data_IF_058909143096
#
_entry.id   IF_058909143096
#
_cell.length_a   1.000
_cell.length_b   1.000
_cell.length_c   1.000
_cell.angle_alpha   90.00
_cell.angle_beta   90.00
_cell.angle_gamma   90.00
#
_symmetry.space_group_name_H-M   'P 1'
#
loop_
_entity.id
_entity.type
_entity.pdbx_description
1 polymer ?
#
# COMPACT_ATOMS: atom_id res chain seq x y z
N UNK A 1 -9.06 -16.20 -36.57
CA UNK A 1 -7.66 -17.72 -36.39
C UNK A 1 -8.91 -18.81 -35.70
N UNK A 2 -8.99 -20.11 -36.37
CA UNK A 2 -10.07 -21.03 -35.98
C UNK A 2 -8.13 -21.37 -35.45
N UNK A 3 -9.52 -22.08 -33.88
CA UNK A 3 -8.37 -23.04 -32.62
C UNK A 3 -8.52 -24.37 -33.74
N UNK A 4 -7.47 -24.94 -34.13
CA UNK A 4 -6.91 -25.64 -34.81
C UNK A 4 -6.93 -26.70 -33.18
N UNK A 5 -7.48 -27.45 -32.80
CA UNK A 5 -7.63 -28.99 -32.60
C UNK A 5 -7.55 -29.03 -31.10
N UNK A 6 -8.18 -28.08 -30.44
CA UNK A 6 -7.67 -28.10 -28.73
C UNK A 6 -9.38 -28.81 -28.35
N UNK A 7 -9.05 -29.57 -27.63
CA UNK A 7 -10.10 -30.39 -27.04
C UNK A 7 -10.66 -29.60 -25.58
N UNK A 8 -11.56 -29.92 -25.25
CA UNK A 8 -12.42 -29.49 -24.02
C UNK A 8 -12.07 -30.89 -22.76
N UNK A 9 -11.70 -31.62 -23.18
CA UNK A 9 -10.46 -32.56 -21.94
C UNK A 9 -9.23 -32.20 -22.54
N UNK A 10 -8.62 -31.37 -23.06
CA UNK A 10 -6.86 -31.34 -23.09
C UNK A 10 -6.74 -30.39 -21.85
N UNK A 11 -5.75 -31.11 -20.91
CA UNK A 11 -4.92 -30.82 -19.51
C UNK A 11 -4.81 -29.46 -19.49
N UNK A 12 -4.13 -28.59 -21.17
CA UNK A 12 -3.76 -27.23 -21.44
C UNK A 12 -5.05 -26.41 -20.67
N UNK A 13 -6.32 -26.86 -20.92
CA UNK A 13 -7.75 -26.30 -20.54
C UNK A 13 -7.62 -26.13 -19.39
N UNK A 14 -7.63 -27.17 -18.63
CA UNK A 14 -7.60 -26.95 -17.00
C UNK A 14 -5.91 -26.04 -16.55
N UNK A 15 -5.34 -26.36 -17.14
CA UNK A 15 -3.97 -25.60 -16.72
C UNK A 15 -4.17 -23.83 -16.82
N UNK A 16 -5.00 -23.65 -17.86
CA UNK A 16 -5.15 -22.18 -18.17
C UNK A 16 -6.83 -21.79 -17.39
N UNK A 17 -7.61 -22.45 -16.65
CA UNK A 17 -8.43 -22.10 -15.84
C UNK A 17 -8.01 -22.24 -14.78
N UNK A 18 -6.97 -22.63 -13.83
CA UNK A 18 -6.51 -23.07 -12.85
C UNK A 18 -5.44 -21.74 -12.62
N UNK A 19 -4.69 -21.42 -13.66
CA UNK A 19 -4.08 -20.12 -13.80
C UNK A 19 -4.66 -18.81 -13.64
N UNK A 20 -6.08 -18.93 -14.18
CA UNK A 20 -7.17 -18.07 -14.41
C UNK A 20 -7.58 -17.60 -12.78
N UNK A 21 -8.07 -18.57 -12.24
CA UNK A 21 -8.34 -18.55 -11.11
C UNK A 21 -7.18 -18.04 -9.95
N UNK A 22 -5.97 -18.76 -10.08
CA UNK A 22 -4.88 -18.17 -9.33
C UNK A 22 -4.94 -16.61 -9.08
N UNK A 23 -4.82 -16.46 -10.35
CA UNK A 23 -4.41 -14.62 -10.69
C UNK A 23 -5.59 -14.09 -10.36
N UNK A 24 -6.92 -14.42 -10.40
CA UNK A 24 -8.08 -13.60 -9.72
C UNK A 24 -7.65 -13.41 -8.08
N UNK A 25 -7.52 -14.33 -7.67
CA UNK A 25 -7.11 -14.45 -6.15
C UNK A 25 -5.95 -13.92 -6.11
N UNK A 26 -5.06 -13.71 -6.52
CA UNK A 26 -3.99 -13.20 -6.33
C UNK A 26 -3.72 -11.30 -6.93
N UNK A 27 -4.93 -11.37 -7.32
CA UNK A 27 -5.04 -9.89 -7.91
C UNK A 27 -5.96 -9.47 -7.42
N UNK A 28 -7.01 -9.78 -6.79
CA UNK A 28 -8.04 -9.44 -6.37
C UNK A 28 -8.65 -9.40 -4.44
N UNK A 29 -7.51 -10.38 -4.43
CA UNK A 29 -7.48 -11.23 -2.85
C UNK A 29 -9.03 -12.33 -2.59
N UNK A 30 -8.67 -13.05 -1.93
CA UNK A 30 -10.18 -13.98 -1.64
C UNK A 30 -11.78 -13.70 -0.90
N UNK A 31 -11.79 -12.60 -0.81
CA UNK A 31 -12.63 -11.98 -0.22
C UNK A 31 -13.40 -10.70 -0.80
N UNK A 32 -13.03 -10.89 -2.19
CA UNK A 32 -13.29 -9.54 -3.14
C UNK A 32 -14.61 -10.04 -3.69
N UNK A 33 -15.46 -9.59 -4.43
CA UNK A 33 -16.38 -9.53 -4.78
C UNK A 33 -16.12 -9.97 -6.30
N UNK A 34 -15.29 -9.63 -6.96
CA UNK A 34 -14.64 -10.17 -8.01
C UNK A 34 -14.22 -11.97 -8.15
N UNK A 35 -13.56 -12.22 -7.02
CA UNK A 35 -12.83 -13.61 -6.39
C UNK A 35 -13.86 -14.50 -6.43
N UNK A 36 -15.22 -13.72 -5.27
CA UNK A 36 -16.21 -14.26 -5.71
C UNK A 36 -17.33 -14.84 -6.20
N UNK A 37 -17.23 -13.74 -7.46
CA UNK A 37 -18.07 -14.14 -9.09
C UNK A 37 -17.20 -15.10 -9.81
N UNK A 38 -15.96 -15.28 -9.64
CA UNK A 38 -14.59 -15.81 -10.82
C UNK A 38 -14.07 -16.86 -10.11
N UNK A 39 -14.19 -17.66 -8.92
CA UNK A 39 -13.32 -18.46 -8.09
C UNK A 39 -13.56 -19.66 -8.61
N UNK A 40 -14.77 -20.40 -9.27
CA UNK A 40 -14.79 -21.28 -10.05
C UNK A 40 -14.62 -20.80 -11.75
N UNK A 41 -14.10 -19.78 -12.18
CA UNK A 41 -14.14 -19.97 -13.52
C UNK A 41 -13.89 -20.93 -14.00
N UNK A 42 -14.97 -21.46 -15.41
CA UNK A 42 -14.35 -21.91 -16.54
C UNK A 42 -14.69 -21.28 -17.46
N UNK A 43 -14.24 -21.98 -18.46
CA UNK A 43 -14.34 -21.53 -20.52
C UNK A 43 -16.24 -21.70 -20.70
N UNK A 44 -16.66 -22.76 -19.91
CA UNK A 44 -17.76 -23.76 -20.38
C UNK A 44 -18.64 -23.25 -19.52
N UNK A 45 -18.60 -22.30 -18.53
CA UNK A 45 -19.50 -21.85 -17.16
C UNK A 45 -20.49 -20.69 -18.07
N UNK A 46 -21.15 -20.89 -19.29
CA UNK A 46 -22.37 -20.47 -20.06
C UNK A 46 -23.11 -21.23 -19.56
N UNK A 47 -24.72 -20.80 -20.05
CA UNK A 47 -25.76 -21.23 -19.69
C UNK A 47 -25.51 -22.93 -20.25
N UNK A 48 -26.10 -23.13 -19.36
CA UNK A 48 -25.99 -24.75 -19.99
C UNK A 48 -27.82 -25.37 -20.53
N UNK A 49 -27.82 -25.49 -22.15
CA UNK A 49 -28.89 -26.45 -22.51
C UNK A 49 -29.20 -27.56 -22.00
N UNK A 50 -30.67 -27.72 -21.58
CA UNK A 50 -30.90 -29.14 -20.54
C UNK A 50 -30.99 -30.27 -21.29
N UNK A 51 -30.22 -31.33 -21.00
CA UNK A 51 -29.87 -32.48 -21.49
C UNK A 51 -31.15 -32.97 -21.79
N UNK A 52 -31.97 -33.58 -22.94
CA UNK A 52 -33.08 -34.17 -23.40
C UNK A 52 -33.29 -35.64 -23.29
N UNK A 53 -31.58 -36.34 -23.31
CA UNK A 53 -31.46 -37.84 -23.47
C UNK A 53 -30.20 -38.55 -22.63
N UNK A 54 -31.33 -39.38 -21.84
CA UNK A 54 -30.90 -40.35 -20.48
C UNK A 54 -30.18 -41.41 -21.00
N UNK A 55 -28.96 -41.52 -21.14
CA UNK A 55 -27.98 -42.45 -21.39
C UNK A 55 -26.41 -42.22 -21.77
N UNK A 56 -25.63 -43.01 -20.92
CA UNK A 56 -24.34 -43.79 -21.04
C UNK A 56 -23.45 -42.14 -21.27
N UNK A 57 -22.22 -42.60 -20.21
CA UNK A 57 -20.75 -42.56 -20.00
C UNK A 57 -19.89 -42.63 -21.45
N UNK A 58 -18.73 -42.02 -20.92
CA UNK A 58 -17.60 -42.62 -20.72
C UNK A 58 -16.53 -41.81 -22.03
N UNK A 59 -16.64 -41.52 -22.86
CA UNK A 59 -15.47 -40.79 -24.00
C UNK A 59 -16.54 -39.11 -24.00
N UNK A 60 -15.66 -37.94 -23.76
CA UNK A 60 -15.53 -36.92 -24.04
C UNK A 60 -16.87 -36.23 -24.79
N UNK A 61 -18.40 -35.93 -24.68
CA UNK A 61 -19.21 -36.07 -25.51
C UNK A 61 -19.49 -34.94 -26.38
N UNK A 62 -19.36 -35.42 -27.77
CA UNK A 62 -19.07 -34.97 -28.77
C UNK A 62 -20.18 -33.53 -28.75
N UNK A 63 -21.00 -33.32 -27.40
CA UNK A 63 -21.80 -32.01 -27.02
C UNK A 63 -21.03 -31.31 -26.01
N UNK A 64 -20.12 -32.08 -25.39
CA UNK A 64 -19.36 -30.72 -24.24
C UNK A 64 -18.32 -30.57 -25.39
N UNK A 65 -17.80 -30.60 -26.27
CA UNK A 65 -16.64 -30.51 -27.15
C UNK A 65 -17.21 -28.92 -27.71
N UNK A 66 -18.31 -29.11 -28.01
CA UNK A 66 -19.31 -28.28 -29.36
C UNK A 66 -19.58 -27.14 -27.73
N UNK A 67 -19.96 -27.70 -26.67
CA UNK A 67 -20.46 -26.52 -25.68
C UNK A 67 -19.03 -25.60 -25.49
N UNK A 68 -17.99 -26.51 -25.41
CA UNK A 68 -16.54 -25.49 -24.95
C UNK A 68 -16.11 -24.46 -26.46
N UNK A 69 -16.81 -25.19 -27.57
CA UNK A 69 -16.46 -24.20 -28.57
C UNK A 69 -17.31 -23.10 -28.64
N UNK A 70 -18.15 -22.95 -28.53
CA UNK A 70 -19.74 -21.97 -28.14
C UNK A 70 -19.46 -21.02 -26.99
N UNK A 71 -18.46 -21.66 -26.11
CA UNK A 71 -18.74 -20.70 -24.71
C UNK A 71 -17.48 -20.05 -24.74
N UNK A 72 -16.28 -20.40 -25.84
CA UNK A 72 -15.34 -19.76 -25.72
C UNK A 72 -14.79 -18.28 -25.85
N UNK A 73 -15.87 -17.82 -26.81
CA UNK A 73 -16.31 -16.47 -27.12
C UNK A 73 -16.65 -15.72 -25.59
N UNK A 74 -17.34 -16.07 -25.10
CA UNK A 74 -18.07 -15.45 -23.98
C UNK A 74 -17.34 -15.26 -22.88
N UNK A 75 -16.07 -16.51 -22.35
CA UNK A 75 -15.22 -16.69 -21.45
C UNK A 75 -14.30 -15.53 -21.68
N UNK A 76 -13.79 -14.96 -23.03
CA UNK A 76 -13.00 -14.47 -23.70
C UNK A 76 -13.89 -13.07 -23.57
N UNK A 77 -14.45 -12.26 -23.16
CA UNK A 77 -15.44 -11.18 -23.19
C UNK A 77 -15.37 -10.64 -21.51
N UNK A 78 -15.78 -12.17 -20.72
CA UNK A 78 -15.81 -12.21 -19.52
C UNK A 78 -13.88 -11.88 -18.57
N UNK A 79 -13.05 -12.36 -19.33
CA UNK A 79 -11.54 -11.91 -18.99
C UNK A 79 -11.41 -10.66 -19.24
N UNK A 80 -12.00 -10.30 -20.53
CA UNK A 80 -11.47 -8.53 -21.02
C UNK A 80 -12.38 -7.99 -20.14
N UNK A 81 -13.62 -7.97 -19.96
CA UNK A 81 -14.25 -7.10 -18.54
C UNK A 81 -13.41 -6.80 -17.09
N UNK A 82 -12.56 -8.39 -16.77
CA UNK A 82 -12.02 -7.94 -15.66
C UNK A 82 -10.92 -7.12 -16.00
N UNK A 83 -10.43 -7.27 -17.15
CA UNK A 83 -9.15 -6.50 -17.75
C UNK A 83 -9.22 -5.31 -17.75
N UNK A 84 -10.24 -4.70 -18.42
CA UNK A 84 -10.82 -3.49 -18.66
C UNK A 84 -10.95 -2.74 -17.21
N UNK A 85 -11.51 -3.73 -16.31
CA UNK A 85 -11.71 -2.86 -14.53
C UNK A 85 -10.89 -2.72 -13.85
N UNK A 86 -9.68 -3.64 -14.02
CA UNK A 86 -7.99 -3.23 -13.61
C UNK A 86 -7.43 -2.55 -14.52
N UNK A 87 -7.34 -1.83 -15.23
CA UNK A 87 -6.92 -0.69 -16.32
C UNK A 87 -7.41 0.51 -15.54
N UNK A 88 -9.14 0.43 -15.53
CA UNK A 88 -9.61 2.23 -15.05
C UNK A 88 -9.23 1.99 -13.81
N UNK A 89 -9.27 0.49 -12.90
CA UNK A 89 -8.48 1.23 -11.59
C UNK A 89 -6.82 1.04 -11.47
N UNK A 90 -6.37 1.16 -12.54
CA UNK A 90 -4.48 1.47 -12.35
C UNK A 90 -4.89 2.77 -13.16
N UNK A 91 -5.70 3.67 -13.99
CA UNK A 91 -5.94 4.49 -14.25
C UNK A 91 -6.76 6.14 -13.40
N UNK A 92 -7.31 5.14 -12.33
CA UNK A 92 -7.62 5.83 -11.21
C UNK A 92 -6.58 5.86 -9.89
N UNK A 93 -5.47 4.81 -10.29
CA UNK A 93 -4.76 5.06 -9.25
C UNK A 93 -3.68 5.89 -9.31
N UNK A 94 -3.55 6.55 -10.30
CA UNK A 94 -2.61 7.04 -11.81
C UNK A 94 -0.85 5.99 -11.66
N UNK A 95 -0.38 6.56 -12.96
CA UNK A 95 0.95 6.35 -13.07
C UNK A 95 1.80 7.28 -12.09
N UNK A 96 2.87 6.43 -11.40
CA UNK A 96 3.82 6.92 -10.34
C UNK A 96 4.08 8.38 -11.67
N UNK A 97 3.91 9.35 -11.22
CA UNK A 97 4.29 10.65 -12.51
C UNK A 97 5.85 11.22 -12.42
N UNK A 98 6.79 10.42 -11.93
CA UNK A 98 8.17 10.74 -11.72
C UNK A 98 8.75 8.84 -11.30
N UNK A 99 9.59 8.76 -11.61
CA UNK A 99 10.41 7.31 -11.76
C UNK A 99 10.84 7.68 -9.89
N UNK A 100 10.27 6.27 -8.69
CA UNK A 100 10.53 6.29 -7.49
C UNK A 100 12.34 7.29 -7.18
N UNK A 101 13.32 6.91 -8.01
CA UNK A 101 14.64 7.12 -7.72
C UNK A 101 14.79 8.64 -8.09
N UNK A 102 13.97 9.25 -9.56
CA UNK A 102 14.13 10.52 -9.82
C UNK A 102 13.09 11.20 -8.90
N UNK A 103 12.10 10.91 -7.96
CA UNK A 103 11.09 12.10 -7.09
C UNK A 103 12.34 11.79 -5.65
N UNK A 104 13.10 10.85 -5.43
CA UNK A 104 14.63 11.29 -4.27
C UNK A 104 15.38 12.00 -4.87
N UNK A 105 15.87 12.14 -6.25
CA UNK A 105 17.52 12.63 -6.26
C UNK A 105 17.20 13.82 -6.56
N UNK A 106 16.21 15.23 -6.17
CA UNK A 106 16.68 16.18 -6.02
C UNK A 106 15.99 16.85 -4.57
N UNK A 107 15.64 16.28 -3.74
CA UNK A 107 15.29 16.20 -2.37
C UNK A 107 16.23 16.11 -0.93
N UNK A 108 16.43 17.12 -0.14
CA UNK A 108 17.29 16.76 0.84
C UNK A 108 16.04 16.71 1.82
N UNK A 109 16.65 15.36 2.35
CA UNK A 109 15.43 14.70 3.06
C UNK A 109 16.72 14.19 4.50
N UNK A 110 16.64 14.45 5.54
CA UNK A 110 17.43 14.31 6.81
C UNK A 110 17.95 12.47 6.76
N UNK A 111 19.06 12.05 7.10
CA UNK A 111 20.05 11.20 6.15
C UNK A 111 19.28 10.14 7.14
N UNK A 112 19.14 10.08 8.37
CA UNK A 112 18.37 9.08 8.88
C UNK A 112 17.09 8.95 8.84
N UNK A 113 16.48 9.53 8.57
CA UNK A 113 14.77 9.36 7.96
C UNK A 113 14.85 8.74 6.88
N UNK A 114 15.60 8.98 5.53
CA UNK A 114 16.18 8.48 4.42
C UNK A 114 16.46 7.29 4.46
N UNK A 115 17.50 6.99 5.26
CA UNK A 115 18.18 5.42 5.45
C UNK A 115 16.95 4.51 5.63
N UNK A 116 16.32 4.44 6.88
CA UNK A 116 15.02 4.26 7.42
C UNK A 116 14.07 3.56 6.13
N UNK A 117 14.18 4.95 4.80
CA UNK A 117 12.87 4.49 3.97
C UNK A 117 13.04 4.06 2.74
N UNK A 118 14.40 4.37 2.23
CA UNK A 118 14.85 4.90 0.93
C UNK A 118 14.78 3.21 -0.04
N UNK A 119 15.19 1.79 1.05
CA UNK A 119 14.82 0.88 0.50
C UNK A 119 13.78 0.56 -0.12
N UNK A 120 12.44 0.80 0.68
CA UNK A 120 11.50 0.34 0.65
C UNK A 120 10.44 1.52 -0.77
N UNK A 121 11.22 2.78 -0.80
CA UNK A 121 10.27 3.70 -1.20
C UNK A 121 10.59 3.29 -2.60
N UNK A 122 12.16 2.76 -2.80
CA UNK A 122 12.25 2.28 -4.00
C UNK A 122 12.11 1.34 -4.70
N UNK A 123 11.84 0.34 -3.64
CA UNK A 123 10.89 -0.83 -4.00
C UNK A 123 9.21 -1.23 -4.16
N UNK A 124 8.67 0.40 -4.05
CA UNK A 124 7.51 0.01 -4.16
C UNK A 124 6.75 0.12 -3.03
N UNK A 125 7.11 -0.21 -1.58
CA UNK A 125 6.39 -0.58 -0.39
C UNK A 125 6.15 0.92 0.55
N UNK A 126 5.45 1.59 -0.63
CA UNK A 126 5.19 3.11 0.12
C UNK A 126 5.20 3.39 1.62
N UNK A 127 3.85 2.01 1.53
CA UNK A 127 3.22 2.35 3.49
C UNK A 127 4.25 1.75 4.62
N UNK A 128 5.04 1.07 4.13
CA UNK A 128 6.24 0.43 4.55
C UNK A 128 7.41 1.25 4.95
N UNK A 129 7.83 1.86 3.91
CA UNK A 129 8.55 3.65 3.65
C UNK A 129 8.19 4.66 4.83
N UNK A 130 7.22 4.92 5.13
CA UNK A 130 6.50 6.19 5.71
C UNK A 130 6.38 5.52 6.90
N UNK A 131 6.27 4.07 7.34
CA UNK A 131 6.32 3.36 8.54
C UNK A 131 7.03 3.29 9.65
N UNK A 132 8.59 2.89 8.59
CA UNK A 132 9.57 2.56 9.13
C UNK A 132 10.49 4.25 9.75
N UNK A 133 10.17 5.30 8.74
CA UNK A 133 10.70 6.33 8.48
C UNK A 133 10.08 7.65 10.08
N UNK A 134 8.77 6.85 9.88
CA UNK A 134 8.19 7.37 11.60
C UNK A 134 9.12 6.59 12.49
N UNK A 135 9.34 5.58 12.50
CA UNK A 135 9.99 4.82 13.48
C UNK A 135 11.26 5.27 13.95
N UNK A 136 11.97 5.84 12.84
CA UNK A 136 13.13 5.82 12.65
C UNK A 136 12.68 8.03 13.65
N UNK A 137 12.07 9.07 12.98
CA UNK A 137 11.78 9.96 14.03
C UNK A 137 11.74 9.40 15.67
N UNK A 138 11.02 9.18 16.39
CA UNK A 138 10.06 8.63 17.23
C UNK A 138 11.76 7.99 18.08
N UNK A 139 12.81 7.10 17.54
CA UNK A 139 14.08 6.96 17.96
C UNK A 139 14.95 8.11 18.43
N UNK A 140 15.14 8.89 17.08
CA UNK A 140 16.05 10.18 17.39
C UNK A 140 15.48 10.98 18.04
N UNK A 141 14.33 11.13 18.87
CA UNK A 141 14.01 12.16 20.07
C UNK A 141 13.94 11.38 21.18
N UNK A 142 13.80 10.05 20.93
CA UNK A 142 14.01 9.24 22.49
C UNK A 142 15.87 9.21 22.75
N UNK A 143 16.06 8.78 21.78
CA UNK A 143 18.14 9.18 21.82
C UNK A 143 18.38 10.58 22.13
N UNK A 144 17.96 11.88 21.21
CA UNK A 144 18.20 12.60 22.13
C UNK A 144 17.85 13.77 23.46
N UNK A 145 16.69 13.26 23.85
CA UNK A 145 15.83 13.70 24.93
C UNK A 145 16.63 12.50 26.08
N UNK A 146 16.90 11.60 26.02
CA UNK A 146 17.01 10.33 27.02
C UNK A 146 15.78 9.70 27.44
N UNK A 147 14.28 10.12 26.98
CA UNK A 147 13.27 9.73 27.26
C UNK A 147 12.72 8.35 27.29
N UNK A 148 12.12 7.77 28.10
CA UNK A 148 11.65 6.26 27.55
C UNK A 148 10.00 6.16 27.19
N UNK A 149 9.62 7.18 27.31
CA UNK A 149 8.34 7.15 26.80
C UNK A 149 7.85 7.44 25.27
N UNK A 150 6.67 6.66 24.74
CA UNK A 150 6.48 6.94 23.01
C UNK A 150 5.14 7.49 22.19
N UNK A 151 5.37 7.56 20.91
CA UNK A 151 4.06 8.01 20.60
C UNK A 151 3.87 9.32 20.59
N UNK A 152 2.78 9.79 21.11
CA UNK A 152 2.36 10.96 21.59
C UNK A 152 2.85 11.69 22.79
N UNK A 153 2.85 10.61 23.90
CA UNK A 153 3.01 11.19 24.99
C UNK A 153 4.60 11.27 25.05
N UNK A 154 5.62 10.96 24.43
CA UNK A 154 6.61 11.20 24.04
C UNK A 154 6.98 12.61 23.96
N UNK A 155 6.22 12.87 22.73
CA UNK A 155 6.38 14.07 22.06
C UNK A 155 5.98 15.57 22.70
N UNK A 156 4.91 15.22 23.29
CA UNK A 156 4.25 16.19 24.44
C UNK A 156 5.32 16.64 25.35
N UNK A 157 5.58 15.39 26.38
CA UNK A 157 6.32 15.48 27.43
C UNK A 157 7.92 16.21 26.77
N UNK A 158 8.26 15.65 25.60
CA UNK A 158 9.98 16.62 25.43
C UNK A 158 10.08 17.42 25.21
N UNK A 159 9.06 17.93 24.34
CA UNK A 159 8.69 19.49 23.52
C UNK A 159 7.83 20.11 24.16
N UNK A 160 7.23 20.00 25.58
CA UNK A 160 6.54 20.96 26.79
C UNK A 160 6.83 22.19 26.44
N UNK A 161 5.87 23.41 26.49
CA UNK A 161 6.14 24.63 26.71
C UNK A 161 6.93 24.89 28.19
N UNK A 162 6.00 24.32 29.01
CA UNK A 162 6.44 24.09 30.71
C UNK A 162 7.08 24.15 31.18
N UNK A 163 7.56 22.77 30.54
CA UNK A 163 9.18 21.90 30.62
C UNK A 163 9.17 20.99 30.03
N UNK A 164 10.32 21.90 28.96
CA UNK A 164 11.17 20.75 27.79
C UNK A 164 11.84 20.12 28.24
N UNK A 165 12.20 18.65 27.66
CA UNK A 165 13.51 18.03 27.67
C UNK A 165 14.42 19.08 26.58
N UNK A 166 13.95 19.20 25.38
CA UNK A 166 14.49 19.59 24.51
C UNK A 166 13.46 20.91 24.17
N UNK A 167 14.50 21.94 24.00
CA UNK A 167 14.02 23.21 23.27
C UNK A 167 14.68 23.55 22.02
N UNK A 168 14.09 24.56 20.87
CA UNK A 168 14.07 24.96 19.95
C UNK A 168 15.00 26.14 19.77
N UNK A 169 14.53 26.89 20.96
CA UNK A 169 15.06 28.03 21.56
C UNK A 169 16.27 28.04 22.45
N UNK A 170 17.47 29.18 23.23
CA UNK A 170 17.98 29.36 24.48
C UNK A 170 17.18 29.37 25.09
N UNK A 171 16.73 30.50 24.99
CA UNK A 171 15.47 30.98 26.54
C UNK A 171 13.93 30.83 25.73
N UNK A 172 13.14 30.48 26.42
CA UNK A 172 11.23 30.39 26.45
C UNK A 172 11.15 31.68 27.31
N UNK A 173 11.37 32.84 27.85
CA UNK A 173 10.60 33.83 28.06
C UNK A 173 10.27 34.46 27.23
N UNK A 174 10.16 35.01 26.07
CA UNK A 174 9.08 35.57 25.08
C UNK A 174 8.16 34.95 24.58
N UNK A 175 6.63 35.47 23.92
CA UNK A 175 5.65 34.71 23.85
C UNK A 175 6.03 33.76 22.37
N UNK A 176 6.61 34.79 21.66
CA UNK A 176 7.21 34.16 20.66
C UNK A 176 7.88 32.81 20.61
N UNK A 177 8.84 32.50 21.27
CA UNK A 177 10.09 31.37 21.39
C UNK A 177 8.34 30.24 21.76
N UNK A 178 7.96 30.55 23.01
CA UNK A 178 6.41 30.02 23.64
C UNK A 178 5.72 29.36 22.97
N UNK A 179 5.19 29.93 21.65
CA UNK A 179 4.39 29.76 20.36
C UNK A 179 5.25 28.95 19.47
N UNK A 180 6.51 29.15 19.14
CA UNK A 180 7.39 28.44 18.52
C UNK A 180 7.40 26.87 19.29
N UNK A 181 7.96 26.58 20.58
CA UNK A 181 7.99 25.59 20.71
C UNK A 181 6.76 25.03 21.10
N UNK A 182 5.33 25.07 21.08
CA UNK A 182 3.87 24.83 21.36
C UNK A 182 3.85 24.17 19.70
N UNK A 183 4.09 25.44 19.13
CA UNK A 183 3.35 24.79 17.82
C UNK A 183 4.59 23.52 16.86
N UNK A 184 5.58 23.51 17.76
CA UNK A 184 6.10 22.18 17.26
C UNK A 184 6.15 20.99 18.16
N UNK A 185 6.03 21.00 19.20
CA UNK A 185 5.62 20.05 19.83
C UNK A 185 4.15 19.51 19.58
N UNK A 186 3.34 20.64 18.93
CA UNK A 186 2.06 20.08 18.18
C UNK A 186 2.24 19.07 16.82
N UNK A 187 3.04 20.09 16.22
CA UNK A 187 3.66 19.28 14.61
C UNK A 187 4.02 18.02 15.29
N UNK A 188 5.07 17.55 16.12
CA UNK A 188 5.81 16.52 16.28
C UNK A 188 4.11 15.61 17.15
N UNK A 189 3.47 16.07 18.42
CA UNK A 189 2.86 14.67 18.10
C UNK A 189 1.52 14.41 17.08
N UNK A 190 1.40 15.64 16.52
CA UNK A 190 0.09 15.39 15.23
C UNK A 190 0.85 14.50 14.20
N UNK A 191 1.82 14.79 13.66
CA UNK A 191 3.06 13.54 12.75
C UNK A 191 2.72 12.02 13.30
N UNK A 192 2.83 12.10 14.52
CA UNK A 192 3.33 10.69 15.23
C UNK A 192 1.90 10.30 15.42
N UNK A 193 0.76 10.72 15.35
CA UNK A 193 -0.90 10.36 15.33
C UNK A 193 -0.68 9.95 14.23
N UNK A 194 -0.75 10.99 13.01
CA UNK A 194 -1.15 10.56 11.61
C UNK A 194 -0.57 9.59 10.69
N UNK A 195 0.56 9.83 11.05
CA UNK A 195 1.42 8.64 10.14
C UNK A 195 1.98 7.13 10.77
N UNK A 196 1.80 7.31 12.38
CA UNK A 196 2.37 5.73 12.54
C UNK A 196 0.72 5.29 13.42
N UNK A 197 -0.08 5.95 12.54
CA UNK A 197 -1.70 4.70 12.59
C UNK A 197 -2.28 4.81 11.93
N UNK A 198 -2.13 4.73 10.11
CA UNK A 198 -2.57 4.26 9.26
C UNK A 198 -2.61 3.03 9.04
N UNK A 199 -1.70 1.99 9.89
CA UNK A 199 -1.68 0.64 8.96
C UNK A 199 -1.87 -0.66 9.85
N UNK A 200 -2.55 0.23 11.05
CA UNK A 200 -3.40 -0.89 12.05
C UNK A 200 -4.60 -0.94 11.94
N UNK A 201 -5.55 -0.38 11.55
CA UNK A 201 -6.92 -0.42 11.43
C UNK A 201 -7.43 -0.34 10.23
N UNK A 202 -6.29 0.20 8.90
CA UNK A 202 -7.33 -0.21 7.35
C UNK A 202 -6.53 -1.47 7.26
N UNK A 203 -6.97 -2.54 6.79
CA UNK A 203 -5.98 -3.77 6.40
C UNK A 203 -6.59 -2.91 4.71
N UNK A 204 -5.53 -2.75 3.84
CA UNK A 204 -5.72 -2.64 2.43
C UNK A 204 -5.66 -0.97 2.31
N UNK A 205 -5.21 -0.06 2.79
CA UNK A 205 -4.45 1.20 3.01
C UNK A 205 -3.51 0.88 1.84
N UNK A 206 -3.39 1.43 0.92
CA UNK A 206 -2.54 1.30 -0.37
C UNK A 206 -1.62 2.87 0.06
N UNK A 207 -0.72 3.52 0.24
CA UNK A 207 -0.27 4.66 0.76
C UNK A 207 0.63 4.48 -1.52
N UNK A 208 0.03 6.15 -1.70
CA UNK A 208 0.49 6.65 -3.15
C UNK A 208 2.31 6.88 -2.70
N UNK A 209 2.65 6.67 -4.42
CA UNK A 209 4.10 6.95 -4.11
C UNK A 209 4.44 8.65 -3.69
N UNK A 210 3.49 9.65 -4.22
CA UNK A 210 3.78 11.13 -3.99
C UNK A 210 3.36 11.55 -2.43
N UNK A 211 2.27 10.31 -2.22
CA UNK A 211 1.50 10.55 -0.57
C UNK A 211 2.99 10.35 0.40
N UNK A 212 3.73 9.36 0.01
CA UNK A 212 4.98 8.71 0.96
C UNK A 212 6.02 9.91 0.61
N UNK A 213 6.24 10.54 -0.28
CA UNK A 213 7.21 11.11 -0.43
C UNK A 213 7.20 12.52 0.37
N UNK A 214 6.06 13.36 0.24
CA UNK A 214 5.53 14.12 0.97
C UNK A 214 5.27 13.73 2.71
N UNK A 215 5.32 12.91 3.35
CA UNK A 215 5.47 12.11 4.58
C UNK A 215 6.73 12.32 4.82
N UNK A 216 7.53 11.69 3.79
CA UNK A 216 9.25 11.48 4.29
C UNK A 216 9.68 12.71 3.81
N UNK A 217 9.12 13.72 3.70
CA UNK A 217 9.70 15.26 3.95
C UNK A 217 9.33 15.58 5.16
N UNK A 218 8.25 15.70 5.32
CA UNK A 218 7.93 15.87 7.01
C UNK A 218 8.48 15.62 7.58
N UNK A 219 8.72 14.23 7.51
CA UNK A 219 9.17 13.86 8.75
C UNK A 219 10.96 14.03 9.02
N UNK A 220 11.28 14.30 7.71
CA UNK A 220 12.96 14.86 7.12
C UNK A 220 12.95 16.08 7.87
N UNK A 221 12.01 17.06 7.73
CA UNK A 221 12.10 18.41 8.66
C UNK A 221 11.57 18.19 9.82
N UNK A 222 11.11 17.42 10.21
CA UNK A 222 11.10 17.05 11.75
C UNK A 222 12.46 16.90 12.35
N UNK A 223 13.22 16.51 12.24
CA UNK A 223 14.64 15.34 12.17
C UNK A 223 15.22 16.68 12.00
N UNK A 224 15.39 17.64 10.90
CA UNK A 224 16.38 18.61 11.08
C UNK A 224 16.14 19.64 12.08
N UNK A 225 14.95 19.82 12.43
CA UNK A 225 14.14 20.75 13.53
C UNK A 225 14.47 19.76 14.78
N UNK A 226 14.79 18.40 15.28
CA UNK A 226 14.82 18.10 16.03
C UNK A 226 16.76 18.39 16.24
N UNK A 227 17.56 18.30 15.26
CA UNK A 227 18.87 18.03 15.17
C UNK A 227 19.46 20.16 15.68
N UNK A 228 18.52 20.80 15.44
CA UNK A 228 18.78 22.37 16.11
C UNK A 228 18.39 22.51 16.95
N UNK A 229 17.13 21.31 18.08
CA UNK A 229 16.89 21.43 19.51
C UNK A 229 18.20 21.04 20.43
N UNK A 230 17.60 21.73 21.94
CA UNK A 230 19.08 21.67 22.60
C UNK A 230 18.33 20.88 23.82
N UNK A 231 19.24 20.20 24.78
CA UNK A 231 18.66 19.86 26.09
C UNK A 231 18.42 21.57 27.13
N UNK A 232 17.57 21.62 27.55
CA UNK A 232 17.54 22.23 28.25
C UNK A 232 18.66 21.95 29.28
N UNK A 233 18.83 22.96 29.98
CA UNK A 233 20.40 22.45 31.40
C UNK A 233 19.34 22.64 32.23
N UNK A 234 18.60 21.83 33.39
CA UNK A 234 18.59 21.52 34.93
C UNK A 234 19.45 22.56 35.40
N UNK A 235 18.76 23.73 36.11
CA UNK A 235 20.05 25.00 36.33
C UNK A 235 19.93 24.26 38.28
#
# INVERSE_FOLDING_TARGET
>A
MKADGVRHSDARVDAVEHAIRDTIRDVFGKDSPQFNRHHYFRIDDGPQYVRTDWGGSGASDPHEQRQFEEQMPGAITRLQGLIDQLEEKRADLGEPTIAPRAALAGRTIHPAILAAAERLYLGGHYTQAVFEAGKALISLVRAKSGSTQDGAPLMQSVFSVNNPILAFRDDLTDQSNKDEQQGMMHLYTGTVLAIRNPGGHRVGAVERPDRALQHLELLGYLADRLDEAKKVRNS
#
